data_IF_534634969453
#
_entry.id   IF_534634969453
#
_cell.length_a   1.000
_cell.length_b   1.000
_cell.length_c   1.000
_cell.angle_alpha   90.00
_cell.angle_beta   90.00
_cell.angle_gamma   90.00
#
_symmetry.space_group_name_H-M   'P 1'
#
loop_
_entity.id
_entity.type
_entity.pdbx_description
1 polymer ?
#
# COMPACT_ATOMS: atom_id res chain seq x y z
N UNK A 1 -2.39 -4.86 25.31
CA UNK A 1 -1.79 -3.30 24.86
C UNK A 1 -2.08 -3.63 23.00
N UNK A 2 -2.90 -2.77 22.37
CA UNK A 2 -3.08 -2.60 21.31
C UNK A 2 -2.32 -1.66 20.68
N UNK A 3 -1.70 -2.04 19.09
CA UNK A 3 -1.27 -0.84 18.51
C UNK A 3 -1.72 -1.17 17.20
N UNK A 4 -2.07 0.29 16.89
CA UNK A 4 -2.72 0.70 14.98
C UNK A 4 -1.34 1.36 14.82
N UNK A 5 -0.78 0.91 13.20
CA UNK A 5 -0.08 1.58 12.49
C UNK A 5 -0.80 2.04 11.25
N UNK A 6 -0.66 3.29 11.03
CA UNK A 6 -0.90 3.43 9.90
C UNK A 6 0.31 3.98 9.04
N UNK A 7 0.53 3.32 7.63
CA UNK A 7 1.99 3.61 6.93
C UNK A 7 1.17 4.93 5.90
N UNK A 8 1.52 6.02 5.92
CA UNK A 8 1.38 6.92 5.39
C UNK A 8 2.24 7.29 4.25
N UNK A 9 2.48 8.23 3.13
CA UNK A 9 3.27 8.58 2.17
C UNK A 9 4.58 9.24 2.52
N UNK A 10 4.33 10.31 4.03
CA UNK A 10 5.44 11.14 4.42
C UNK A 10 6.10 10.17 5.75
N UNK A 11 4.68 10.51 6.40
CA UNK A 11 4.73 9.43 7.96
C UNK A 11 4.25 8.36 8.40
N UNK A 12 5.00 7.07 8.82
CA UNK A 12 3.95 5.89 9.91
C UNK A 12 3.36 6.67 10.82
N UNK A 13 2.16 6.81 11.25
CA UNK A 13 1.20 7.23 12.46
C UNK A 13 1.75 5.52 13.18
N UNK A 14 1.84 5.68 14.74
CA UNK A 14 1.68 4.66 15.61
C UNK A 14 0.71 5.38 17.01
N UNK A 15 -0.12 4.28 17.39
CA UNK A 15 -1.73 4.39 18.37
C UNK A 15 -1.23 3.41 19.09
N UNK A 16 -0.80 3.79 20.22
CA UNK A 16 -0.68 2.71 21.54
C UNK A 16 -2.09 3.00 22.08
N UNK A 17 -2.91 1.88 22.71
CA UNK A 17 -3.74 1.48 23.90
C UNK A 17 -3.17 0.70 24.83
N UNK A 18 -3.26 0.98 25.71
CA UNK A 18 -3.14 0.22 27.09
C UNK A 18 -4.28 0.13 27.33
N UNK A 19 -4.88 -0.66 27.53
CA UNK A 19 -6.30 -1.67 27.78
C UNK A 19 -6.68 -1.70 29.41
N UNK A 20 -5.27 -1.83 30.36
CA UNK A 20 -5.24 -1.97 31.82
C UNK A 20 -5.75 -0.58 32.07
N UNK A 21 -4.86 0.66 31.98
CA UNK A 21 -5.22 1.54 31.95
C UNK A 21 -5.84 2.70 30.99
N UNK A 22 -6.26 2.08 29.95
CA UNK A 22 -7.26 3.16 29.20
C UNK A 22 -6.91 4.24 28.50
N UNK A 23 -5.45 4.16 28.61
CA UNK A 23 -4.38 5.23 28.11
C UNK A 23 -4.27 5.46 26.23
N UNK A 24 -4.13 6.17 25.53
CA UNK A 24 -3.27 6.18 24.72
C UNK A 24 -2.41 6.64 24.82
N UNK A 25 -1.38 6.82 23.81
CA UNK A 25 -0.39 7.50 23.44
C UNK A 25 0.04 7.15 22.01
N UNK A 26 0.33 8.44 21.16
CA UNK A 26 0.78 8.49 19.78
C UNK A 26 1.95 8.94 19.65
N UNK A 27 2.63 8.65 18.14
CA UNK A 27 3.71 9.06 17.68
C UNK A 27 4.46 8.89 16.42
N UNK A 28 4.72 9.40 15.69
CA UNK A 28 5.28 9.26 14.48
C UNK A 28 6.45 9.13 13.89
N UNK A 29 6.71 8.19 13.25
CA UNK A 29 8.28 7.87 12.48
C UNK A 29 8.46 8.46 11.07
N UNK A 30 9.18 8.86 10.25
CA UNK A 30 9.14 8.98 9.13
C UNK A 30 9.11 7.86 8.12
N UNK A 31 8.06 7.81 7.10
CA UNK A 31 8.45 7.01 5.96
C UNK A 31 9.09 6.35 5.47
N UNK A 32 9.59 5.15 5.19
CA UNK A 32 10.45 4.52 4.18
C UNK A 32 9.71 3.80 2.85
N UNK A 33 9.15 4.75 1.75
CA UNK A 33 8.02 4.29 0.64
C UNK A 33 9.06 3.29 0.11
N UNK A 34 9.95 2.87 -0.27
CA UNK A 34 10.67 1.86 -0.68
C UNK A 34 11.08 0.33 -0.03
N UNK A 35 10.93 0.85 1.48
CA UNK A 35 10.91 -0.49 2.56
C UNK A 35 9.85 0.26 3.59
N UNK A 36 9.08 -0.24 3.44
CA UNK A 36 8.06 0.14 4.51
C UNK A 36 7.94 -0.19 5.91
N UNK A 37 8.28 -1.82 5.56
CA UNK A 37 9.03 -2.30 7.05
C UNK A 37 9.51 -1.29 7.92
N UNK A 38 10.94 -1.11 7.30
CA UNK A 38 12.04 -0.04 8.14
C UNK A 38 11.33 0.84 9.00
N UNK A 39 10.15 1.66 8.73
CA UNK A 39 9.57 2.49 9.30
C UNK A 39 8.37 1.88 10.02
N UNK A 40 8.43 0.76 10.18
CA UNK A 40 7.84 -0.21 11.13
C UNK A 40 8.49 -0.50 12.46
N UNK A 41 9.49 -0.98 12.01
CA UNK A 41 10.65 -1.87 12.65
C UNK A 41 11.46 -0.53 13.91
N UNK A 42 11.36 0.79 13.06
CA UNK A 42 12.05 2.09 13.79
C UNK A 42 11.47 2.46 14.64
N UNK A 43 9.60 1.83 14.52
CA UNK A 43 8.81 2.48 15.34
C UNK A 43 8.47 1.64 16.49
N UNK A 44 8.72 0.19 16.28
CA UNK A 44 8.62 -0.50 17.45
C UNK A 44 9.78 -0.50 18.34
N UNK A 45 11.18 0.28 17.40
CA UNK A 45 12.53 0.60 18.58
C UNK A 45 12.01 1.34 19.37
N UNK A 46 11.53 2.34 19.12
CA UNK A 46 11.12 3.75 19.50
C UNK A 46 10.18 3.27 21.23
N UNK A 47 9.38 2.11 20.82
CA UNK A 47 8.35 2.03 21.98
C UNK A 47 9.53 0.98 22.88
N UNK A 48 10.21 0.12 22.37
CA UNK A 48 11.32 -0.86 23.39
C UNK A 48 12.23 -0.06 24.21
N UNK A 49 12.77 0.98 23.36
CA UNK A 49 13.37 1.35 24.43
C UNK A 49 12.92 2.59 24.97
N UNK A 50 11.97 3.10 25.05
CA UNK A 50 11.30 4.01 26.09
C UNK A 50 11.30 5.21 25.84
N UNK A 51 11.41 5.39 24.97
CA UNK A 51 11.65 6.89 24.52
C UNK A 51 10.15 7.43 24.17
N UNK A 52 9.61 8.21 25.75
CA UNK A 52 8.71 8.91 25.54
C UNK A 52 8.79 9.44 24.49
N UNK A 53 7.24 9.67 23.51
CA UNK A 53 7.05 10.40 22.17
C UNK A 53 6.98 11.81 22.68
N UNK A 54 7.40 12.76 22.13
CA UNK A 54 7.19 14.27 22.32
C UNK A 54 6.06 14.74 21.91
N UNK A 55 5.28 14.71 23.48
CA UNK A 55 3.73 15.42 23.71
C UNK A 55 3.54 16.29 22.75
N UNK A 56 2.91 16.16 21.18
CA UNK A 56 2.67 17.44 20.55
C UNK A 56 1.14 17.42 20.87
N UNK A 57 1.15 18.74 22.23
CA UNK A 57 -0.54 18.84 22.49
C UNK A 57 -0.88 19.78 21.78
N UNK A 58 -1.92 19.10 20.81
CA UNK A 58 -2.74 20.03 19.62
C UNK A 58 -2.52 21.59 20.36
N UNK A 59 -2.72 22.75 19.78
CA UNK A 59 -3.22 23.85 20.54
C UNK A 59 -4.18 24.35 20.21
N UNK A 60 -5.51 24.37 21.64
CA UNK A 60 -6.44 24.48 21.39
C UNK A 60 -6.73 26.14 21.09
N UNK A 61 -8.01 26.34 20.73
CA UNK A 61 -8.20 27.93 19.78
C UNK A 61 -8.47 28.38 20.90
N UNK A 62 -8.13 29.36 21.46
CA UNK A 62 -8.59 30.66 21.94
C UNK A 62 -7.82 31.71 21.47
N UNK A 63 -8.91 32.76 20.82
CA UNK A 63 -8.71 34.32 20.57
C UNK A 63 -8.44 34.97 21.56
N UNK A 64 -6.72 35.53 21.73
CA UNK A 64 -6.55 37.36 21.74
C UNK A 64 -5.31 37.44 21.43
N UNK A 65 -4.89 38.49 20.74
CA UNK A 65 -4.93 39.77 20.45
C UNK A 65 -3.45 40.19 20.72
N UNK A 66 -3.45 41.51 20.26
CA UNK A 66 -1.87 42.36 19.79
C UNK A 66 -0.97 41.85 21.01
N UNK A 67 0.38 42.12 20.32
CA UNK A 67 1.26 43.12 20.19
C UNK A 67 2.71 43.08 20.59
N UNK A 68 3.63 43.50 19.17
CA UNK A 68 4.92 43.22 19.01
C UNK A 68 6.12 44.02 20.26
N UNK A 69 6.76 43.32 20.67
CA UNK A 69 8.04 43.80 20.96
C UNK A 69 9.56 43.11 20.48
N UNK A 70 10.33 43.63 19.97
CA UNK A 70 11.62 43.49 19.53
C UNK A 70 12.57 43.59 21.21
N UNK A 71 13.87 42.63 21.47
CA UNK A 71 14.73 43.10 21.75
C UNK A 71 15.94 41.80 21.98
N UNK A 72 16.92 41.94 21.22
CA UNK A 72 18.35 41.23 21.05
C UNK A 72 19.13 41.38 22.63
N UNK A 73 19.13 40.29 23.11
CA UNK A 73 20.74 40.24 23.96
C UNK A 73 21.03 39.20 23.69
N UNK A 74 22.56 38.92 23.71
CA UNK A 74 23.57 37.96 23.47
C UNK A 74 24.10 38.00 25.11
N UNK A 75 24.23 36.34 25.41
CA UNK A 75 24.62 36.44 26.60
C UNK A 75 25.06 34.37 26.63
N UNK A 76 26.30 34.08 26.43
CA UNK A 76 26.55 32.60 25.76
C UNK A 76 27.32 32.02 27.44
N UNK A 77 27.18 30.83 27.59
CA UNK A 77 27.51 29.98 28.42
C UNK A 77 28.11 29.17 28.02
N UNK A 78 29.59 28.60 28.16
CA UNK A 78 30.22 27.59 28.08
C UNK A 78 29.66 26.25 28.84
N UNK A 79 29.38 25.63 28.49
CA UNK A 79 29.48 23.80 29.07
C UNK A 79 30.45 22.78 28.36
N UNK A 80 31.14 21.87 29.29
CA UNK A 80 31.71 21.01 28.40
C UNK A 80 31.16 20.16 27.91
N UNK A 81 31.97 19.77 26.33
CA UNK A 81 31.31 18.41 25.75
C UNK A 81 31.57 17.36 26.68
N UNK A 82 30.45 16.49 27.07
CA UNK A 82 30.75 15.10 28.10
C UNK A 82 29.99 13.87 27.19
N UNK A 83 30.86 13.28 26.64
CA UNK A 83 30.77 12.43 25.49
C UNK A 83 29.68 11.56 25.45
N UNK A 84 28.36 10.90 24.69
CA UNK A 84 27.53 10.53 24.90
C UNK A 84 28.10 8.91 25.27
N UNK A 85 27.99 8.75 26.75
CA UNK A 85 27.55 7.07 26.73
C UNK A 85 26.40 6.52 26.14
N UNK A 86 27.44 5.49 25.43
CA UNK A 86 26.27 4.64 24.58
C UNK A 86 25.46 3.82 25.83
N UNK A 87 24.92 3.99 26.51
CA UNK A 87 24.15 2.95 27.35
C UNK A 87 23.29 2.23 26.04
N UNK A 88 23.71 0.60 26.17
CA UNK A 88 23.10 0.06 25.17
C UNK A 88 22.31 -0.79 26.38
N UNK A 89 21.35 -0.45 26.37
CA UNK A 89 20.24 -0.80 27.53
C UNK A 89 19.57 -2.44 26.72
N UNK A 90 19.89 -3.49 26.76
CA UNK A 90 19.07 -4.70 26.53
C UNK A 90 18.44 -4.69 26.06
N UNK A 91 17.54 -5.34 25.05
CA UNK A 91 15.99 -5.31 24.37
C UNK A 91 15.10 -5.63 25.76
N UNK A 92 14.50 -4.82 26.10
CA UNK A 92 13.25 -4.79 26.55
C UNK A 92 12.87 -6.05 26.56
N UNK A 93 12.17 -7.00 27.59
CA UNK A 93 11.56 -7.77 27.35
C UNK A 93 10.25 -7.83 26.18
N UNK A 94 10.08 -8.81 25.22
CA UNK A 94 8.73 -8.93 24.51
C UNK A 94 7.56 -8.63 24.82
N UNK A 95 6.89 -7.45 24.52
CA UNK A 95 5.72 -7.18 25.65
C UNK A 95 4.31 -7.85 25.58
N UNK A 96 4.30 -8.81 26.37
CA UNK A 96 3.32 -9.78 26.33
C UNK A 96 1.79 -9.50 25.97
N UNK A 97 1.49 -10.26 24.76
CA UNK A 97 0.66 -10.08 24.17
C UNK A 97 -0.21 -8.65 23.73
N UNK A 98 0.89 -7.82 23.08
CA UNK A 98 1.03 -6.83 21.81
C UNK A 98 -0.09 -7.67 20.87
N UNK A 99 -1.16 -6.73 20.36
CA UNK A 99 -2.02 -6.89 18.96
C UNK A 99 -1.26 -5.77 18.26
N UNK A 100 -1.23 -6.17 16.98
CA UNK A 100 -0.90 -4.92 15.91
C UNK A 100 -2.39 -4.87 15.02
N UNK A 101 -2.44 -3.46 14.54
CA UNK A 101 -3.41 -3.78 13.41
C UNK A 101 -2.74 -2.72 12.26
N UNK A 102 -2.38 -3.13 11.64
CA UNK A 102 -2.01 -2.25 10.66
C UNK A 102 -2.47 -1.78 9.16
N UNK A 103 -2.76 -0.37 8.87
CA UNK A 103 -2.99 0.11 7.36
C UNK A 103 -1.54 1.04 6.92
N UNK A 104 -2.63 0.64 5.56
CA UNK A 104 -0.92 1.40 4.21
C UNK A 104 -1.81 2.36 3.28
N UNK A 105 -1.24 2.96 2.98
CA UNK A 105 -1.28 3.59 1.68
C UNK A 105 -0.32 3.24 0.79
N UNK A 106 0.18 2.37 0.61
CA UNK A 106 1.09 1.59 -0.50
C UNK A 106 0.75 1.12 -1.43
N UNK A 107 -0.46 0.00 -1.63
CA UNK A 107 -1.26 -0.16 -2.71
C UNK A 107 -2.34 1.14 -3.41
N UNK A 108 -2.58 1.82 -2.97
CA UNK A 108 -3.48 2.92 -3.50
C UNK A 108 -2.59 3.75 -3.93
N UNK A 109 -1.49 4.32 -3.36
CA UNK A 109 -0.29 5.02 -4.04
C UNK A 109 0.49 4.09 -5.21
N UNK A 110 0.60 2.89 -5.23
CA UNK A 110 1.15 1.88 -6.37
C UNK A 110 0.06 2.70 -7.58
N UNK A 111 -1.18 2.21 -7.40
CA UNK A 111 -2.46 1.97 -8.33
C UNK A 111 -2.20 3.65 -8.73
N UNK A 112 -2.34 4.57 -8.11
CA UNK A 112 -2.40 6.11 -8.25
C UNK A 112 -1.32 6.67 -8.98
N UNK A 113 0.02 6.06 -9.08
CA UNK A 113 0.99 6.60 -9.83
C UNK A 113 1.30 5.36 -10.92
N UNK A 114 0.66 3.83 -10.98
CA UNK A 114 0.80 3.44 -11.98
C UNK A 114 2.28 2.52 -12.05
N UNK A 115 2.17 2.60 -10.12
CA UNK A 115 3.88 1.73 -10.19
C UNK A 115 3.34 0.52 -9.55
N UNK A 116 3.39 -0.65 -10.28
CA UNK A 116 3.08 -1.69 -10.02
C UNK A 116 3.90 -2.83 -11.12
N UNK A 117 3.25 -3.74 -10.79
CA UNK A 117 4.15 -5.02 -11.72
C UNK A 117 3.30 -4.91 -13.25
N UNK A 118 4.36 -5.43 -14.28
CA UNK A 118 3.91 -5.80 -15.53
C UNK A 118 3.58 -6.69 -15.16
N UNK A 119 2.36 -6.95 -15.85
CA UNK A 119 1.56 -7.83 -16.09
C UNK A 119 0.86 -8.49 -17.27
N UNK A 120 0.82 -9.80 -17.29
CA UNK A 120 0.29 -10.11 -18.45
C UNK A 120 -1.20 -10.81 -17.74
N UNK A 121 -2.18 -10.44 -18.75
CA UNK A 121 -3.34 -11.14 -18.64
C UNK A 121 -3.89 -11.55 -19.56
N UNK A 122 -4.07 -12.96 -19.00
CA UNK A 122 -5.11 -14.49 -19.82
C UNK A 122 -6.33 -14.24 -19.78
N UNK A 123 -7.05 -14.14 -20.46
CA UNK A 123 -8.67 -14.95 -20.69
C UNK A 123 -8.96 -15.37 -21.65
N UNK A 124 -10.69 -16.19 -21.74
CA UNK A 124 -11.20 -16.72 -22.98
C UNK A 124 -10.98 -16.01 -24.33
N UNK A 125 -10.60 -16.51 -25.34
CA UNK A 125 -10.60 -16.44 -26.22
C UNK A 125 -12.11 -15.48 -26.68
N UNK A 126 -11.91 -14.32 -27.94
CA UNK A 126 -12.44 -13.21 -27.70
C UNK A 126 -12.78 -11.73 -26.68
N UNK A 127 -12.40 -12.43 -25.60
CA UNK A 127 -12.64 -11.31 -24.39
C UNK A 127 -11.45 -10.44 -24.17
N UNK A 128 -10.19 -10.58 -25.33
CA UNK A 128 -8.24 -9.88 -24.98
C UNK A 128 -9.25 -8.79 -24.50
N UNK A 129 -9.63 -7.89 -24.88
CA UNK A 129 -10.38 -6.11 -24.66
C UNK A 129 -10.85 -5.92 -23.83
N UNK A 130 -11.85 -6.75 -23.05
CA UNK A 130 -12.24 -6.53 -22.01
C UNK A 130 -11.79 -5.06 -20.87
N UNK A 131 -10.71 -5.35 -20.96
CA UNK A 131 -9.84 -3.80 -19.89
C UNK A 131 -10.34 -2.64 -20.90
N UNK A 132 -10.39 -2.90 -21.96
CA UNK A 132 -10.34 -1.82 -22.75
C UNK A 132 -11.89 -1.23 -22.90
N UNK A 133 -12.31 -2.10 -22.80
CA UNK A 133 -14.02 -1.64 -23.17
C UNK A 133 -14.47 -1.21 -21.97
N UNK A 134 -14.10 -1.38 -20.62
CA UNK A 134 -14.28 -0.61 -19.20
C UNK A 134 -15.96 -0.79 -19.28
N UNK A 135 -16.66 -1.81 -19.35
CA UNK A 135 -18.32 -1.97 -19.03
C UNK A 135 -18.81 -0.69 -20.67
N UNK A 136 -17.92 0.25 -21.56
CA UNK A 136 -18.70 1.89 -21.33
C UNK A 136 -18.76 2.52 -20.65
N UNK A 137 -18.13 2.14 -19.38
CA UNK A 137 -18.76 3.19 -18.06
C UNK A 137 -17.84 4.52 -18.24
N UNK A 138 -18.41 5.56 -18.11
CA UNK A 138 -18.59 7.03 -18.69
C UNK A 138 -19.08 8.23 -17.64
N UNK A 139 -18.08 8.49 -17.03
CA UNK A 139 -18.06 9.72 -15.96
C UNK A 139 -19.08 10.81 -16.57
N UNK A 140 -19.28 11.29 -17.65
CA UNK A 140 -19.99 12.35 -18.22
C UNK A 140 -20.75 11.57 -19.38
N UNK A 141 -21.85 11.53 -19.11
CA UNK A 141 -22.36 10.82 -20.25
C UNK A 141 -22.62 11.65 -22.00
N UNK A 142 -23.07 13.05 -21.45
CA UNK A 142 -23.45 13.93 -22.56
C UNK A 142 -22.05 14.27 -22.90
N UNK A 143 -20.95 14.66 -22.49
CA UNK A 143 -19.45 15.23 -22.83
C UNK A 143 -19.09 13.77 -24.25
N UNK A 144 -19.40 14.21 -25.66
CA UNK A 144 -19.16 13.94 -26.80
C UNK A 144 -17.59 13.27 -27.21
N UNK A 145 -16.66 14.22 -26.09
CA UNK A 145 -14.94 14.69 -26.04
C UNK A 145 -14.63 13.57 -24.68
N UNK A 146 -15.36 12.95 -24.22
CA UNK A 146 -14.88 12.04 -23.15
C UNK A 146 -14.10 11.26 -23.60
N UNK A 147 -12.39 11.36 -22.77
CA UNK A 147 -11.65 10.21 -23.05
C UNK A 147 -11.36 9.11 -22.20
N UNK A 148 -11.86 7.75 -21.67
CA UNK A 148 -11.66 6.78 -20.87
C UNK A 148 -10.06 6.99 -20.84
N UNK A 149 -9.89 6.44 -19.36
CA UNK A 149 -8.62 6.68 -18.97
C UNK A 149 -7.75 4.94 -18.67
N UNK A 150 -6.90 4.92 -19.80
CA UNK A 150 -5.96 4.14 -20.31
C UNK A 150 -5.85 2.88 -19.30
N UNK A 151 -6.40 1.69 -19.70
CA UNK A 151 -6.22 0.24 -18.40
C UNK A 151 -4.40 0.40 -17.77
N UNK A 152 -4.08 -0.39 -17.00
CA UNK A 152 -3.01 -0.12 -16.35
C UNK A 152 -2.05 -1.75 -17.00
N UNK A 153 -2.99 -2.23 -18.33
CA UNK A 153 -2.22 -2.81 -18.93
C UNK A 153 -2.15 -2.70 -20.19
N UNK A 154 -1.36 -3.10 -20.81
CA UNK A 154 -1.06 -2.61 -22.55
C UNK A 154 -1.81 -3.82 -23.56
N UNK A 155 -2.28 -3.34 -24.13
CA UNK A 155 -2.98 -4.58 -25.01
C UNK A 155 -2.17 -6.01 -25.93
N UNK A 156 -0.58 -5.42 -26.15
CA UNK A 156 -0.07 -6.26 -26.25
C UNK A 156 0.35 -7.71 -25.06
N UNK A 157 -0.15 -7.14 -23.97
CA UNK A 157 0.09 -8.08 -23.06
C UNK A 157 -1.28 -8.53 -22.67
N UNK A 158 -1.89 -8.46 -23.31
CA UNK A 158 -3.17 -9.25 -23.08
C UNK A 158 -3.35 -10.50 -24.14
N UNK A 159 -3.95 -11.93 -23.90
CA UNK A 159 -3.52 -13.07 -24.38
C UNK A 159 -5.08 -14.21 -24.12
N UNK A 160 -5.13 -14.82 -24.87
CA UNK A 160 -6.59 -15.69 -25.48
C UNK A 160 -6.01 -16.68 -25.26
N UNK A 161 -6.75 -17.60 -24.39
CA UNK A 161 -6.90 -19.34 -24.75
C UNK A 161 -8.11 -19.72 -25.00
N UNK A 162 -8.08 -20.84 -25.73
CA UNK A 162 -9.19 -21.19 -26.32
C UNK A 162 -9.97 -22.03 -25.28
N UNK A 163 -11.09 -21.97 -24.35
CA UNK A 163 -11.68 -22.44 -22.96
C UNK A 163 -13.35 -21.47 -23.41
N UNK A 164 -14.18 -22.27 -22.90
CA UNK A 164 -15.56 -21.65 -22.83
C UNK A 164 -16.21 -22.50 -21.68
N UNK A 165 -16.72 -21.99 -20.59
CA UNK A 165 -17.89 -22.61 -19.44
C UNK A 165 -19.11 -21.36 -20.12
N UNK A 166 -20.54 -22.34 -19.49
CA UNK A 166 -21.12 -21.26 -19.35
C UNK A 166 -21.80 -20.71 -18.50
N UNK A 167 -22.87 -20.38 -18.26
CA UNK A 167 -23.63 -19.81 -16.73
C UNK A 167 -24.11 -20.80 -15.96
N UNK A 168 -24.46 -21.88 -16.10
CA UNK A 168 -24.95 -22.78 -15.42
C UNK A 168 -22.90 -24.05 -14.69
N UNK A 169 -21.90 -23.38 -15.35
CA UNK A 169 -20.89 -23.87 -15.11
C UNK A 169 -20.24 -25.40 -15.98
N UNK A 170 -21.14 -25.80 -17.19
CA UNK A 170 -20.57 -26.75 -17.77
C UNK A 170 -19.82 -26.44 -18.76
N UNK A 171 -18.35 -26.99 -19.37
CA UNK A 171 -18.01 -26.93 -20.00
C UNK A 171 -18.54 -26.98 -21.72
N UNK A 172 -18.55 -25.84 -22.02
CA UNK A 172 -18.75 -25.66 -23.77
C UNK A 172 -17.81 -26.28 -24.90
N UNK A 173 -16.51 -25.27 -24.17
CA UNK A 173 -15.42 -25.57 -25.11
C UNK A 173 -14.25 -26.14 -24.08
N UNK A 174 -13.36 -27.52 -24.02
CA UNK A 174 -12.61 -27.47 -23.45
C UNK A 174 -11.13 -27.16 -23.30
N UNK A 175 -10.42 -26.57 -22.41
CA UNK A 175 -9.41 -26.13 -22.59
C UNK A 175 -8.23 -26.37 -23.21
N UNK A 176 -7.41 -25.67 -24.34
CA UNK A 176 -7.01 -25.86 -25.03
C UNK A 176 -5.65 -26.04 -24.42
N UNK A 177 -4.64 -26.69 -24.46
CA UNK A 177 -2.86 -27.21 -23.81
C UNK A 177 -2.49 -26.31 -25.05
N UNK A 178 -2.49 -27.07 -25.96
CA UNK A 178 -1.70 -25.95 -27.51
C UNK A 178 -1.58 -24.62 -27.37
N UNK A 179 -3.11 -23.38 -26.68
CA UNK A 179 -3.06 -22.29 -26.48
C UNK A 179 -2.34 -22.25 -25.61
N UNK A 180 -2.35 -22.69 -24.32
CA UNK A 180 -1.52 -22.71 -22.90
C UNK A 180 -0.09 -22.68 -23.08
N UNK A 181 0.58 -23.42 -23.68
CA UNK A 181 1.85 -23.78 -24.12
C UNK A 181 1.87 -22.35 -25.06
N UNK A 182 1.91 -22.45 -25.74
CA UNK A 182 1.74 -21.05 -26.79
C UNK A 182 1.82 -19.82 -25.84
N UNK A 183 0.69 -19.57 -25.37
CA UNK A 183 0.92 -18.20 -24.32
C UNK A 183 2.10 -18.14 -23.31
N UNK A 184 2.02 -19.50 -22.59
CA UNK A 184 3.13 -19.31 -21.77
C UNK A 184 4.59 -18.58 -22.53
N UNK A 185 5.43 -19.13 -24.14
CA UNK A 185 6.15 -18.77 -24.81
C UNK A 185 6.20 -17.59 -24.67
N UNK A 186 4.96 -17.27 -25.44
CA UNK A 186 4.88 -15.68 -25.78
C UNK A 186 5.19 -14.91 -24.49
N UNK A 187 5.01 -15.32 -23.41
CA UNK A 187 4.68 -14.49 -22.38
C UNK A 187 6.28 -14.75 -21.46
N UNK A 188 7.31 -15.82 -21.97
CA UNK A 188 8.21 -15.66 -21.72
C UNK A 188 9.08 -15.31 -22.78
N UNK A 189 8.98 -14.89 -23.97
CA UNK A 189 9.72 -14.17 -24.96
C UNK A 189 9.71 -12.71 -24.90
N UNK A 190 8.37 -11.77 -24.25
CA UNK A 190 8.03 -10.82 -24.02
C UNK A 190 9.50 -10.34 -23.08
N UNK A 191 9.98 -11.23 -21.74
CA UNK A 191 11.13 -11.09 -20.98
C UNK A 191 10.75 -9.72 -19.69
N UNK A 192 9.63 -9.43 -19.71
CA UNK A 192 9.59 -8.09 -18.60
C UNK A 192 8.27 -7.86 -18.17
N UNK A 193 7.70 -9.29 -18.20
CA UNK A 193 6.40 -9.91 -17.34
C UNK A 193 6.64 -9.78 -16.05
N UNK A 194 6.33 -9.47 -15.03
CA UNK A 194 6.71 -10.10 -13.53
C UNK A 194 5.34 -10.67 -12.89
N UNK A 195 4.24 -10.49 -13.61
CA UNK A 195 2.97 -11.14 -12.99
C UNK A 195 2.10 -11.53 -14.05
N UNK A 196 1.04 -13.02 -13.83
CA UNK A 196 0.23 -12.92 -14.70
C UNK A 196 -1.10 -13.23 -13.91
N UNK A 197 -1.97 -12.52 -14.03
CA UNK A 197 -3.66 -12.13 -14.37
C UNK A 197 -4.24 -13.00 -14.71
N UNK A 198 -5.01 -14.59 -15.19
CA UNK A 198 -6.00 -15.42 -15.46
C UNK A 198 -7.16 -14.83 -15.21
N UNK A 199 -7.83 -14.63 -15.48
CA UNK A 199 -9.17 -14.93 -16.11
C UNK A 199 -10.13 -14.99 -16.64
N UNK A 200 -10.93 -16.19 -16.65
CA UNK A 200 -11.77 -16.94 -17.68
C UNK A 200 -13.55 -16.43 -17.12
N UNK A 201 -14.29 -16.35 -18.41
CA UNK A 201 -15.23 -15.90 -18.06
C UNK A 201 -16.29 -17.69 -17.29
N UNK A 202 -16.77 -17.39 -16.13
CA UNK A 202 -17.64 -17.98 -15.56
C UNK A 202 -16.79 -18.41 -14.65
N UNK A 203 -15.00 -18.18 -14.32
CA UNK A 203 -14.43 -18.91 -13.02
C UNK A 203 -15.02 -19.08 -12.10
N UNK A 204 -15.60 -17.93 -11.61
CA UNK A 204 -16.24 -18.06 -10.23
C UNK A 204 -17.38 -19.17 -10.36
N UNK A 205 -17.76 -19.46 -10.97
CA UNK A 205 -19.08 -21.03 -10.98
C UNK A 205 -17.95 -22.26 -11.19
N UNK A 206 -17.68 -22.04 -12.15
CA UNK A 206 -16.01 -23.37 -12.27
C UNK A 206 -15.05 -22.87 -12.75
N UNK A 207 -14.03 -22.96 -11.30
CA UNK A 207 -12.78 -23.09 -11.79
C UNK A 207 -11.77 -23.30 -12.22
N UNK A 208 -12.39 -24.74 -12.85
CA UNK A 208 -10.93 -25.99 -13.32
C UNK A 208 -10.28 -25.58 -14.16
N UNK A 209 -10.89 -24.77 -14.93
CA UNK A 209 -10.00 -24.07 -16.04
C UNK A 209 -9.09 -23.21 -15.87
N UNK A 210 -9.17 -22.18 -14.66
CA UNK A 210 -8.07 -21.19 -14.38
C UNK A 210 -7.18 -21.56 -13.18
#
# INVERSE_FOLDING_TARGET
>A
MRMGIDIGGTFTDFVLFDEATGEFSTFKVLSTPHAPEEAVLAGLDQLLIGQQPEEKTQPSTQKTGSQLDLQASTSSPQSPISSPQSQTSSPQSPIPNLYIVHGSTVATNALLERKGANVAFVTTRGFRDVPFIQRGNRRFHFNARWIKSAPFIRRERCYEVTEGIDCEGTVVTPLSETDLDAVAERIREAGDVEAIAVSFLFSYINPDHE
#
